data_IF_184706057903
#
_entry.id   IF_184706057903
#
_cell.length_a   1.000
_cell.length_b   1.000
_cell.length_c   1.000
_cell.angle_alpha   90.00
_cell.angle_beta   90.00
_cell.angle_gamma   90.00
#
_symmetry.space_group_name_H-M   'P 1'
#
loop_
_entity.id
_entity.type
_entity.pdbx_description
1 polymer ?
#
# COMPACT_ATOMS: atom_id res chain seq x y z
N UNK A 1 -15.91 -3.09 19.86
CA UNK A 1 -17.00 -3.23 21.06
C UNK A 1 -17.16 -1.89 21.95
N UNK A 2 -15.98 -1.01 22.24
CA UNK A 2 -16.76 0.24 22.85
C UNK A 2 -17.80 1.01 21.75
N UNK A 3 -18.21 0.42 20.96
CA UNK A 3 -19.15 1.38 20.19
C UNK A 3 -20.85 0.21 20.26
N UNK A 4 -20.72 -0.55 20.82
CA UNK A 4 -21.77 -1.65 20.74
C UNK A 4 -22.06 -2.58 20.20
N UNK A 5 -21.43 -2.44 18.45
CA UNK A 5 -21.06 -3.82 17.23
C UNK A 5 -20.49 -5.03 18.08
N UNK A 6 -21.32 -5.96 17.21
CA UNK A 6 -21.12 -7.08 17.90
C UNK A 6 -20.11 -7.83 16.11
N UNK A 7 -18.19 -8.32 16.88
CA UNK A 7 -18.54 -9.11 15.54
C UNK A 7 -19.09 -10.13 15.35
N UNK A 8 -19.47 -10.58 14.23
CA UNK A 8 -20.17 -11.58 13.40
C UNK A 8 -19.99 -12.69 12.76
N UNK A 9 -18.77 -12.35 11.98
CA UNK A 9 -17.72 -13.48 11.49
C UNK A 9 -16.30 -12.41 11.25
N UNK A 10 -14.94 -13.21 11.35
CA UNK A 10 -13.67 -12.49 10.94
C UNK A 10 -13.59 -13.34 9.38
N UNK A 11 -13.61 -12.67 8.44
CA UNK A 11 -13.37 -13.30 7.09
C UNK A 11 -11.96 -13.93 7.10
N UNK A 12 -10.81 -13.24 7.41
CA UNK A 12 -9.52 -13.64 7.61
C UNK A 12 -9.34 -15.46 8.03
N UNK A 13 -10.24 -15.39 9.28
CA UNK A 13 -10.42 -16.65 9.77
C UNK A 13 -10.77 -18.10 8.85
N UNK A 14 -12.21 -17.85 7.81
CA UNK A 14 -12.78 -18.27 6.96
C UNK A 14 -11.81 -18.85 5.94
N UNK A 15 -10.16 -18.41 5.35
CA UNK A 15 -9.63 -18.61 4.33
C UNK A 15 -9.92 -17.65 2.83
N UNK A 16 -10.68 -16.61 3.53
CA UNK A 16 -11.55 -16.19 1.83
C UNK A 16 -10.25 -15.14 1.19
N UNK A 17 -9.52 -15.48 0.52
CA UNK A 17 -8.44 -14.37 -0.74
C UNK A 17 -9.31 -13.46 -1.33
N UNK A 18 -9.32 -11.96 -0.51
CA UNK A 18 -9.55 -10.71 -1.55
C UNK A 18 -8.15 -9.70 -1.80
N UNK A 19 -8.30 -9.29 -3.13
CA UNK A 19 -7.29 -8.34 -3.40
C UNK A 19 -7.64 -7.20 -3.18
N UNK A 20 -7.54 -6.81 -1.88
CA UNK A 20 -8.53 -5.28 -1.28
C UNK A 20 -7.73 -4.34 -1.90
N UNK A 21 -6.36 -4.16 -1.21
CA UNK A 21 -5.56 -2.75 -1.68
C UNK A 21 -4.60 -3.34 -2.79
N UNK A 22 -4.11 -2.67 -3.14
CA UNK A 22 -3.16 -2.31 -4.47
C UNK A 22 -2.62 -1.37 -5.02
N UNK A 23 -1.28 -1.42 -5.49
CA UNK A 23 -1.02 -0.65 -6.43
C UNK A 23 -1.68 -0.44 -7.67
N UNK A 24 -2.10 0.42 -8.43
CA UNK A 24 -2.41 0.39 -9.69
C UNK A 24 -1.58 1.05 -10.71
N UNK A 25 -0.94 0.88 -12.06
CA UNK A 25 -0.70 1.67 -12.71
C UNK A 25 -1.53 1.60 -14.05
N UNK A 26 -0.74 1.98 -15.75
CA UNK A 26 -1.30 1.80 -16.67
C UNK A 26 -0.13 0.95 -17.23
N UNK A 27 -0.38 0.27 -18.19
CA UNK A 27 0.20 -0.70 -19.28
C UNK A 27 1.47 0.37 -19.96
N UNK A 28 0.95 1.34 -19.93
CA UNK A 28 1.80 2.21 -21.05
C UNK A 28 3.07 3.02 -19.82
N UNK A 29 2.67 3.48 -18.24
CA UNK A 29 3.32 3.68 -17.01
C UNK A 29 4.56 2.95 -17.25
N UNK A 30 4.36 1.22 -17.39
CA UNK A 30 4.85 0.11 -17.14
C UNK A 30 5.89 -0.27 -18.32
N UNK A 31 5.80 0.53 -19.46
CA UNK A 31 6.75 0.12 -20.69
C UNK A 31 7.57 1.38 -20.78
N UNK A 32 6.73 2.83 -20.35
CA UNK A 32 7.88 3.87 -21.07
C UNK A 32 8.70 4.21 -19.55
N UNK A 33 8.30 3.90 -18.31
CA UNK A 33 8.59 4.75 -16.98
C UNK A 33 9.23 3.05 -16.59
N UNK A 34 9.53 2.03 -16.65
CA UNK A 34 10.34 0.89 -15.80
C UNK A 34 11.00 1.29 -14.50
N UNK A 35 11.85 2.05 -14.67
CA UNK A 35 12.82 2.19 -13.09
C UNK A 35 11.75 3.39 -12.54
N UNK A 36 11.01 3.81 -12.52
CA UNK A 36 9.97 4.46 -11.93
C UNK A 36 9.15 3.49 -11.33
N UNK A 37 8.50 3.10 -11.87
CA UNK A 37 7.63 1.76 -11.66
C UNK A 37 8.74 0.93 -10.65
N UNK A 38 10.15 0.56 -10.78
CA UNK A 38 11.33 -0.66 -9.91
C UNK A 38 10.98 0.39 -8.36
N UNK A 39 11.47 2.07 -8.79
CA UNK A 39 11.45 2.58 -7.37
C UNK A 39 10.47 2.87 -6.71
N UNK A 40 8.96 2.76 -7.13
CA UNK A 40 7.90 2.98 -6.49
C UNK A 40 7.88 0.91 -5.76
N UNK A 41 7.80 0.91 -6.56
CA UNK A 41 7.49 -0.70 -5.97
C UNK A 41 8.14 -1.02 -5.15
N UNK A 42 9.98 -0.89 -5.08
CA UNK A 42 11.05 -0.84 -4.10
C UNK A 42 10.78 -0.16 -2.57
N UNK A 43 10.17 1.21 -2.90
CA UNK A 43 9.64 2.14 -1.46
C UNK A 43 8.50 1.57 -0.88
N UNK A 44 7.64 0.84 -1.57
CA UNK A 44 6.57 -0.01 -1.30
C UNK A 44 7.30 -0.97 -0.04
N UNK A 45 7.71 -1.64 -0.77
CA UNK A 45 8.40 -2.91 0.46
C UNK A 45 9.34 -2.32 1.13
N UNK A 46 10.13 -1.40 1.34
CA UNK A 46 10.65 -0.62 2.55
C UNK A 46 9.55 -0.16 2.99
N UNK A 47 8.68 0.53 2.71
CA UNK A 47 7.51 0.69 3.57
C UNK A 47 6.96 0.15 4.76
N UNK A 48 6.40 -1.21 4.00
CA UNK A 48 6.31 -2.12 4.31
C UNK A 48 7.15 -3.17 5.65
N UNK A 49 8.45 -3.20 5.36
CA UNK A 49 9.56 -3.20 6.23
C UNK A 49 9.16 -2.25 7.75
N UNK A 50 9.35 -1.04 7.22
CA UNK A 50 9.43 -0.09 8.17
C UNK A 50 8.18 -0.31 8.96
N UNK A 51 6.73 -0.01 8.59
CA UNK A 51 5.08 -0.48 9.35
C UNK A 51 5.87 -1.70 10.27
N UNK A 52 6.18 -2.74 9.65
CA UNK A 52 6.21 -3.80 10.46
C UNK A 52 7.20 -3.95 11.85
N UNK A 53 8.61 -2.95 11.32
CA UNK A 53 9.39 -3.08 12.37
C UNK A 53 9.82 -1.91 13.48
N UNK A 54 8.91 -0.88 12.95
CA UNK A 54 8.88 0.40 14.18
C UNK A 54 7.19 0.83 14.14
N UNK A 55 7.16 -0.14 15.48
CA UNK A 55 6.00 -0.02 15.99
C UNK A 55 5.31 1.37 16.36
N UNK A 56 5.85 1.77 16.96
CA UNK A 56 5.38 3.30 17.67
C UNK A 56 5.50 4.40 16.65
N UNK A 57 6.42 4.37 15.79
CA UNK A 57 6.47 5.21 14.94
C UNK A 57 5.19 5.01 13.74
N UNK A 58 4.88 3.70 13.72
CA UNK A 58 3.51 3.42 12.90
C UNK A 58 2.46 3.45 13.44
N UNK A 59 2.09 3.66 14.36
CA UNK A 59 0.92 4.22 15.26
C UNK A 59 0.79 5.74 15.03
N UNK A 60 1.83 6.82 15.44
CA UNK A 60 1.71 7.78 15.24
C UNK A 60 1.61 8.50 13.78
N UNK A 61 1.90 7.23 12.68
CA UNK A 61 1.69 8.09 11.13
C UNK A 61 -0.27 6.81 11.30
N UNK A 62 -0.62 6.44 11.87
CA UNK A 62 -1.88 6.37 12.15
C UNK A 62 -2.76 6.83 12.68
N UNK A 63 -2.40 7.37 13.88
CA UNK A 63 -3.02 8.28 14.55
C UNK A 63 -3.17 9.79 13.64
N UNK A 64 -2.47 10.12 12.56
CA UNK A 64 -2.44 11.40 12.27
C UNK A 64 -3.21 10.99 10.87
N UNK A 65 -3.09 9.96 10.38
CA UNK A 65 -4.19 9.92 9.11
C UNK A 65 -5.79 9.15 9.44
N UNK A 66 -5.72 8.27 10.64
CA UNK A 66 -6.92 7.92 10.95
C UNK A 66 -7.40 9.10 12.14
N UNK A 67 -7.02 10.59 11.80
CA UNK A 67 -7.46 11.77 13.60
C UNK A 67 -8.03 11.21 14.41
N UNK A 68 -7.45 9.85 15.28
CA UNK A 68 -7.78 9.63 16.16
C UNK A 68 -6.62 9.35 17.61
N UNK A 69 -7.28 10.03 18.42
CA UNK A 69 -6.36 9.85 19.69
C UNK A 69 -6.80 8.50 20.80
N UNK A 70 -7.28 7.64 20.35
CA UNK A 70 -7.71 6.35 20.78
C UNK A 70 -6.83 5.52 20.62
N UNK A 71 -5.79 5.20 21.75
CA UNK A 71 -4.83 4.36 21.73
C UNK A 71 -5.00 2.96 21.71
N UNK A 72 -5.84 2.22 22.03
CA UNK A 72 -6.22 1.16 21.89
C UNK A 72 -6.99 0.53 20.75
N UNK A 73 -7.81 1.74 20.24
CA UNK A 73 -7.88 1.28 18.63
C UNK A 73 -7.57 1.63 17.51
N UNK A 74 -6.42 2.10 18.00
CA UNK A 74 -4.54 2.59 17.07
C UNK A 74 -3.51 1.44 17.31
N UNK A 75 -3.46 0.78 18.58
CA UNK A 75 -2.92 -0.55 18.69
C UNK A 75 -3.51 -2.02 18.04
N UNK A 76 -4.66 -1.90 17.67
CA UNK A 76 -5.67 -2.61 17.56
C UNK A 76 -5.63 -2.89 15.86
N UNK A 77 -6.11 -1.86 15.51
CA UNK A 77 -5.40 -1.79 13.92
C UNK A 77 -4.19 -1.35 13.88
N UNK A 78 -3.13 -1.38 14.08
CA UNK A 78 -1.75 -1.73 14.26
C UNK A 78 -1.36 -2.87 13.89
N UNK A 79 -1.96 -4.24 15.06
CA UNK A 79 -1.98 -5.39 15.13
C UNK A 79 -2.84 -6.43 13.66
N UNK A 80 -3.72 -5.59 13.82
CA UNK A 80 -4.50 -6.90 12.54
C UNK A 80 -3.80 -5.76 11.17
N UNK A 81 -3.92 -5.15 10.53
CA UNK A 81 -3.08 -4.48 9.96
C UNK A 81 -1.41 -4.84 9.22
N UNK A 82 -0.61 -4.39 10.26
CA UNK A 82 0.98 -4.27 10.41
C UNK A 82 1.43 -5.74 10.46
N UNK A 83 0.89 -6.78 11.38
CA UNK A 83 1.15 -8.12 11.49
C UNK A 83 0.33 -9.12 10.86
N UNK A 84 -0.86 -8.86 10.98
CA UNK A 84 -1.75 -9.70 10.08
C UNK A 84 -1.98 -10.23 9.00
N UNK A 85 -2.40 -8.57 7.94
CA UNK A 85 -2.64 -8.13 6.76
C UNK A 85 -1.90 -8.47 5.52
N UNK A 86 -0.95 -7.36 6.01
CA UNK A 86 0.28 -6.95 5.08
C UNK A 86 1.07 -7.94 5.26
N UNK A 87 1.44 -8.58 3.82
CA UNK A 87 2.50 -9.43 3.72
C UNK A 87 4.15 -8.84 3.33
N UNK A 88 5.23 -9.41 4.39
CA UNK A 88 6.30 -9.12 3.93
C UNK A 88 6.57 -8.91 2.40
N UNK A 89 6.06 -9.73 1.38
CA UNK A 89 6.27 -10.25 0.52
C UNK A 89 5.09 -10.02 -0.54
N UNK A 90 5.14 -8.48 -1.30
CA UNK A 90 3.78 -7.83 -1.56
C UNK A 90 2.93 -8.37 -3.09
N UNK A 91 3.23 -9.65 -2.93
CA UNK A 91 2.22 -10.38 -4.11
C UNK A 91 1.05 -10.39 -3.97
N UNK A 92 0.15 -9.84 -5.28
CA UNK A 92 -0.96 -9.36 -5.50
C UNK A 92 -1.01 -10.90 -5.47
N UNK A 93 -2.46 -11.38 -5.07
CA UNK A 93 -2.95 -12.99 -5.06
C UNK A 93 -3.94 -13.04 -6.46
N UNK A 94 -3.89 -13.93 -6.97
CA UNK A 94 -4.50 -14.51 -8.41
C UNK A 94 -5.74 -14.92 -8.30
N UNK A 95 -5.99 -15.45 -6.67
CA UNK A 95 -7.02 -16.30 -6.41
C UNK A 95 -8.02 -15.17 -5.98
N UNK A 96 -8.03 -13.88 -5.44
CA UNK A 96 -8.30 -12.79 -4.75
C UNK A 96 -8.80 -11.79 -5.85
N UNK A 97 -8.40 -12.20 -6.95
CA UNK A 97 -8.54 -10.84 -8.11
C UNK A 97 -9.96 -11.89 -9.09
N UNK A 98 -9.76 -13.27 -8.69
CA UNK A 98 -10.48 -13.98 -9.49
C UNK A 98 -11.84 -14.25 -8.84
N UNK A 99 -11.99 -13.95 -7.30
CA UNK A 99 -13.01 -13.64 -6.82
C UNK A 99 -13.99 -12.59 -6.94
N UNK A 100 -12.95 -10.96 -6.84
CA UNK A 100 -13.65 -10.08 -7.89
C UNK A 100 -13.92 -9.97 -9.25
N UNK A 101 -13.51 -10.60 -10.11
CA UNK A 101 -13.98 -11.01 -11.21
C UNK A 101 -15.48 -11.54 -11.34
N UNK A 102 -15.56 -12.64 -10.47
CA UNK A 102 -16.74 -13.67 -10.32
C UNK A 102 -17.50 -12.72 -9.96
N UNK A 103 -17.27 -11.91 -8.40
CA UNK A 103 -18.84 -10.79 -8.18
C UNK A 103 -18.96 -10.32 -9.56
N UNK A 104 -18.24 -9.22 -10.55
CA UNK A 104 -18.47 -8.65 -10.91
C UNK A 104 -18.78 -9.43 -12.52
N UNK A 105 -18.87 -10.13 -12.55
CA UNK A 105 -19.40 -11.09 -14.02
C UNK A 105 -20.98 -11.12 -13.87
N UNK A 106 -21.69 -10.64 -12.51
CA UNK A 106 -22.58 -10.83 -13.13
C UNK A 106 -23.44 -8.77 -13.66
N UNK A 107 -22.39 -8.17 -13.68
CA UNK A 107 -22.77 -6.56 -14.00
C UNK A 107 -22.03 -6.20 -15.50
N UNK A 108 -21.38 -7.17 -15.46
CA UNK A 108 -20.18 -6.82 -16.90
C UNK A 108 -19.57 -8.01 -17.26
N UNK A 109 -20.20 -8.10 -18.72
CA UNK A 109 -19.60 -9.38 -19.57
C UNK A 109 -18.20 -9.06 -19.68
N UNK A 110 -17.43 -8.39 -19.74
CA UNK A 110 -16.11 -8.58 -19.69
C UNK A 110 -15.07 -8.88 -18.43
N UNK A 111 -15.67 -8.79 -17.45
CA UNK A 111 -14.81 -9.45 -16.19
C UNK A 111 -15.05 -10.73 -16.70
N UNK A 112 -16.60 -11.48 -16.61
CA UNK A 112 -16.93 -12.76 -17.04
C UNK A 112 -15.54 -13.17 -18.03
N UNK A 113 -14.95 -12.77 -18.94
CA UNK A 113 -14.00 -13.48 -20.27
C UNK A 113 -12.78 -12.76 -19.73
N UNK A 114 -12.21 -12.30 -18.74
CA UNK A 114 -11.02 -11.33 -18.25
C UNK A 114 -10.46 -12.91 -17.12
N UNK A 115 -9.47 -12.79 -17.37
CA UNK A 115 -8.33 -13.44 -16.49
C UNK A 115 -7.88 -12.93 -15.63
N UNK A 116 -6.99 -13.11 -14.32
CA UNK A 116 -6.27 -12.93 -13.21
C UNK A 116 -5.33 -12.22 -13.51
N UNK A 117 -4.47 -13.11 -14.56
CA UNK A 117 -3.26 -12.52 -14.49
C UNK A 117 -3.27 -11.26 -15.79
N UNK A 118 -4.33 -10.94 -16.35
CA UNK A 118 -4.55 -9.64 -16.99
C UNK A 118 -4.43 -8.40 -16.26
N UNK A 119 -4.18 -8.17 -14.92
CA UNK A 119 -4.92 -7.12 -13.90
C UNK A 119 -3.47 -7.39 -13.38
N UNK A 120 -2.25 -8.11 -13.21
CA UNK A 120 -1.25 -7.89 -12.34
C UNK A 120 -0.01 -8.35 -13.23
N UNK A 121 1.21 -7.88 -12.49
CA UNK A 121 2.38 -7.37 -13.07
C UNK A 121 3.37 -7.81 -11.64
N UNK A 122 3.29 -8.99 -11.54
CA UNK A 122 4.28 -9.37 -10.71
C UNK A 122 5.90 -9.31 -10.35
N UNK A 123 6.86 -8.92 -11.88
CA UNK A 123 7.92 -8.99 -12.66
C UNK A 123 8.81 -8.12 -11.04
N UNK A 124 8.69 -7.12 -11.31
CA UNK A 124 8.97 -5.60 -10.18
C UNK A 124 9.55 -6.35 -8.58
N UNK A 125 8.44 -7.14 -8.12
CA UNK A 125 8.27 -7.77 -7.07
C UNK A 125 9.58 -9.00 -6.86
N UNK A 126 9.29 -9.83 -8.34
CA UNK A 126 10.08 -11.11 -7.75
C UNK A 126 11.49 -10.29 -8.61
N UNK A 127 11.95 -9.33 -8.76
CA UNK A 127 13.01 -9.23 -9.30
C UNK A 127 13.98 -8.58 -7.65
N UNK A 128 12.96 -8.05 -6.58
CA UNK A 128 13.50 -7.69 -5.50
C UNK A 128 13.52 -8.67 -4.37
N UNK A 129 12.32 -9.54 -4.74
CA UNK A 129 12.57 -10.91 -4.00
C UNK A 129 13.74 -11.80 -4.38
N UNK A 130 14.10 -11.99 -5.89
CA UNK A 130 15.35 -12.99 -6.60
C UNK A 130 16.09 -12.42 -5.57
N UNK A 131 16.33 -10.73 -6.10
CA UNK A 131 18.11 -10.16 -5.54
C UNK A 131 18.24 -10.58 -4.16
N UNK A 132 17.45 -10.74 -3.48
CA UNK A 132 17.36 -11.30 -1.89
C UNK A 132 17.13 -9.79 -1.18
N UNK A 133 17.10 -9.07 -1.67
CA UNK A 133 16.40 -7.71 -1.38
C UNK A 133 16.07 -7.55 0.00
N UNK A 134 14.55 -8.02 -0.12
CA UNK A 134 13.68 -8.12 0.95
C UNK A 134 14.37 -9.22 1.87
N UNK A 135 14.89 -9.96 2.12
CA UNK A 135 15.56 -10.66 2.70
C UNK A 135 16.64 -9.90 3.74
N UNK A 136 17.13 -9.29 2.80
CA UNK A 136 18.24 -8.17 3.56
C UNK A 136 17.45 -7.41 4.59
N UNK A 137 16.19 -6.93 4.25
CA UNK A 137 15.92 -5.87 4.70
C UNK A 137 15.47 -6.43 6.47
N UNK A 138 14.94 -7.32 6.26
CA UNK A 138 14.50 -8.60 7.43
C UNK A 138 15.75 -8.93 8.30
N UNK A 139 16.58 -9.24 8.20
CA UNK A 139 18.05 -10.14 8.62
C UNK A 139 18.74 -8.89 9.18
N UNK A 140 18.28 -7.65 8.31
CA UNK A 140 19.25 -6.11 9.04
C UNK A 140 18.60 -5.89 10.47
N UNK A 141 19.59 -6.05 11.60
CA UNK A 141 19.33 -5.65 12.75
C UNK A 141 18.86 -4.06 12.52
N UNK A 142 17.49 -3.63 13.45
CA UNK A 142 17.33 -2.30 13.32
C UNK A 142 18.18 -1.67 13.94
N UNK A 143 18.53 -0.90 12.65
CA UNK A 143 19.56 0.54 13.14
C UNK A 143 18.95 1.23 14.35
N UNK A 144 19.19 1.31 15.51
CA UNK A 144 18.50 2.09 16.39
C UNK A 144 19.15 3.41 15.81
N UNK A 145 18.28 4.33 15.18
CA UNK A 145 18.59 5.74 14.59
C UNK A 145 18.60 6.41 16.02
N UNK A 146 19.80 6.92 16.38
CA UNK A 146 20.22 7.71 17.06
C UNK A 146 20.03 9.10 15.96
N UNK A 147 18.66 10.25 16.45
CA UNK A 147 18.89 11.34 16.17
C UNK A 147 19.84 11.79 15.13
N UNK A 148 18.35 11.83 14.07
CA UNK A 148 18.46 13.03 13.29
C UNK A 148 17.58 12.94 12.28
N UNK A 149 16.44 13.32 12.89
CA UNK A 149 15.35 13.89 11.85
C UNK A 149 15.50 14.16 10.41
N UNK A 150 16.07 13.72 9.36
CA UNK A 150 15.83 14.09 8.22
C UNK A 150 14.10 14.71 7.65
N UNK A 151 14.05 15.89 7.78
CA UNK A 151 13.12 16.60 7.52
C UNK A 151 12.30 16.31 6.06
N UNK A 152 11.13 15.23 5.87
CA UNK A 152 10.84 15.30 4.29
C UNK A 152 10.78 16.90 3.66
N UNK A 153 11.63 16.97 2.62
CA UNK A 153 11.54 18.35 1.64
C UNK A 153 10.14 18.32 0.94
N UNK A 154 9.97 19.69 1.80
CA UNK A 154 8.69 20.64 1.09
C UNK A 154 8.78 20.45 -0.22
N UNK A 155 7.44 20.32 -0.90
CA UNK A 155 6.77 20.09 -2.32
C UNK A 155 7.12 21.50 -2.97
N UNK A 156 7.88 21.14 -4.09
CA UNK A 156 8.03 22.94 -4.64
C UNK A 156 7.10 23.52 -4.74
N UNK A 157 6.78 24.78 -4.71
CA UNK A 157 5.76 25.93 -4.76
C UNK A 157 5.98 26.26 -5.94
N UNK A 158 4.33 25.86 -6.43
CA UNK A 158 3.73 26.70 -7.70
C UNK A 158 3.07 28.00 -7.21
N UNK A 159 4.25 28.80 -7.40
CA UNK A 159 3.93 30.29 -7.32
C UNK A 159 4.23 30.91 -8.33
N UNK A 160 3.02 30.81 -9.68
CA UNK A 160 3.38 31.13 -10.85
C UNK A 160 2.04 32.34 -11.13
N UNK A 161 2.39 33.72 -10.68
CA UNK A 161 1.68 34.84 -11.16
C UNK A 161 0.66 34.87 -12.36
N UNK A 162 -1.13 34.94 -11.91
CA UNK A 162 -2.22 35.01 -12.94
C UNK A 162 -1.60 36.76 -13.53
N UNK A 163 -1.02 37.14 -13.90
CA UNK A 163 -1.18 38.27 -14.95
C UNK A 163 -1.98 38.92 -14.98
N UNK A 164 -2.82 39.74 -14.18
CA UNK A 164 -4.14 40.24 -14.52
C UNK A 164 -4.15 41.32 -16.26
N UNK A 165 -4.39 40.90 -17.33
CA UNK A 165 -5.00 41.35 -17.99
C UNK A 165 -5.92 42.89 -18.27
N UNK A 166 -5.40 44.01 -17.78
CA UNK A 166 -6.42 45.21 -17.94
C UNK A 166 -6.58 45.23 -19.12
N UNK A 167 -8.14 45.44 -19.31
CA UNK A 167 -9.06 46.09 -20.71
C UNK A 167 -9.41 47.19 -20.48
N UNK A 168 -8.52 48.26 -21.71
CA UNK A 168 -8.45 49.60 -21.83
C UNK A 168 -9.79 49.78 -22.77
N UNK A 169 -10.68 50.02 -22.81
CA UNK A 169 -11.60 50.83 -23.50
C UNK A 169 -11.58 50.74 -25.15
#
# INVERSE_FOLDING_TARGET
KKMGFNMLADLQMLGLEYQYTAMATTRDMIKSRPDLVRSVVRASVEAIHYLKTHRKESIEILRKYMKTDDTEALAETYEAIALNLVPERPYPTLRGIQIILQELASKDPKAKAARPEQFVDMSFVKELDGSGFIDRLYKAKPVVAGGETRQPAAPPSTAKGVSTVQKKD
#
